data_IF_271725272008
#
_entry.id   IF_271725272008
#
_cell.length_a   1.000
_cell.length_b   1.000
_cell.length_c   1.000
_cell.angle_alpha   90.00
_cell.angle_beta   90.00
_cell.angle_gamma   90.00
#
_symmetry.space_group_name_H-M   'P 1'
#
loop_
_entity.id
_entity.type
_entity.pdbx_description
1 polymer ?
#
# COMPACT_ATOMS: atom_id res chain seq x y z
N UNK A 1 -21.77 8.54 53.16
CA UNK A 1 -22.09 8.75 52.49
C UNK A 1 -21.79 8.40 50.76
N UNK A 2 -21.34 7.33 50.32
CA UNK A 2 -20.10 7.00 49.22
C UNK A 2 -21.18 7.54 47.69
N UNK A 3 -20.83 8.20 46.67
CA UNK A 3 -20.94 8.21 45.63
C UNK A 3 -20.39 7.08 44.57
N UNK A 4 -21.41 6.07 43.92
CA UNK A 4 -20.98 5.07 43.20
C UNK A 4 -19.72 5.54 41.97
N UNK A 5 -18.96 4.72 41.51
CA UNK A 5 -17.93 4.69 40.05
C UNK A 5 -18.85 5.17 39.42
N UNK A 6 -18.53 6.13 38.38
CA UNK A 6 -18.31 6.51 36.80
C UNK A 6 -18.03 5.39 36.23
N UNK A 7 -18.39 4.14 36.10
CA UNK A 7 -17.30 3.48 35.17
C UNK A 7 -17.48 3.84 33.33
N UNK A 8 -16.46 4.64 33.40
CA UNK A 8 -16.21 4.98 32.12
C UNK A 8 -16.10 3.54 30.72
N UNK A 9 -16.88 3.67 30.16
CA UNK A 9 -16.86 2.85 29.18
C UNK A 9 -15.61 2.84 28.18
N UNK A 10 -15.00 1.75 28.42
CA UNK A 10 -13.52 1.44 28.01
C UNK A 10 -13.73 1.56 26.40
N UNK A 11 -13.20 2.86 25.54
CA UNK A 11 -13.51 3.00 24.26
C UNK A 11 -11.64 2.24 23.34
N UNK A 12 -11.15 1.36 24.15
CA UNK A 12 -10.34 0.14 23.36
C UNK A 12 -10.60 -0.89 22.59
N UNK A 13 -11.93 -0.59 21.89
CA UNK A 13 -12.01 -1.97 21.10
C UNK A 13 -12.95 -2.17 20.09
N UNK A 14 -12.57 -1.28 18.90
CA UNK A 14 -12.60 -0.82 17.32
C UNK A 14 -11.81 -2.44 16.29
N UNK A 15 -10.28 -2.46 16.97
CA UNK A 15 -9.52 -3.62 16.42
C UNK A 15 -9.87 -4.62 16.40
N UNK A 16 -10.36 -5.03 17.88
CA UNK A 16 -10.77 -6.57 17.75
C UNK A 16 -11.43 -7.18 17.55
N UNK A 17 -13.09 -6.27 17.41
CA UNK A 17 -14.20 -6.74 16.97
C UNK A 17 -13.64 -6.73 15.13
N UNK A 18 -12.97 -5.88 14.90
CA UNK A 18 -12.75 -5.75 13.36
C UNK A 18 -11.49 -7.61 13.39
N UNK A 19 -10.84 -7.60 13.85
CA UNK A 19 -10.15 -8.83 13.95
C UNK A 19 -10.71 -9.82 14.14
N UNK A 20 -11.62 -10.20 15.18
CA UNK A 20 -13.22 -11.31 15.21
C UNK A 20 -13.71 -11.66 13.81
N UNK A 21 -14.00 -10.61 13.31
CA UNK A 21 -14.49 -10.22 12.23
C UNK A 21 -14.21 -10.67 10.89
N UNK A 22 -12.66 -10.70 10.84
CA UNK A 22 -12.25 -10.95 9.66
C UNK A 22 -11.24 -12.83 10.19
N UNK A 23 -11.42 -13.12 11.30
CA UNK A 23 -11.30 -14.39 11.78
C UNK A 23 -12.40 -14.90 11.30
N UNK A 24 -13.57 -15.03 11.59
CA UNK A 24 -14.58 -15.49 11.53
C UNK A 24 -15.28 -15.96 10.08
N UNK A 25 -14.51 -14.65 9.11
CA UNK A 25 -14.49 -14.38 7.77
C UNK A 25 -13.72 -15.65 6.92
N UNK A 26 -12.56 -16.13 7.90
CA UNK A 26 -11.54 -17.24 7.82
C UNK A 26 -11.56 -18.32 7.35
N UNK A 27 -12.84 -19.23 7.73
CA UNK A 27 -12.98 -20.41 8.03
C UNK A 27 -14.14 -20.84 6.38
N UNK A 28 -14.04 -21.92 6.18
CA UNK A 28 -12.74 -22.29 5.57
C UNK A 28 -13.09 -22.87 4.05
N UNK A 29 -12.64 -22.23 3.26
CA UNK A 29 -12.09 -22.51 2.00
C UNK A 29 -10.53 -23.08 2.00
N UNK A 30 -10.57 -24.08 2.28
CA UNK A 30 -9.33 -24.77 2.62
C UNK A 30 -8.89 -25.28 1.26
N UNK A 31 -9.79 -25.29 0.18
CA UNK A 31 -9.89 -26.73 -0.73
C UNK A 31 -8.45 -26.29 -1.65
N UNK A 32 -8.01 -25.42 -1.92
CA UNK A 32 -6.69 -25.59 -2.70
C UNK A 32 -5.14 -24.61 -2.03
N UNK A 33 -4.54 -24.93 -1.37
CA UNK A 33 -3.55 -24.41 -1.14
C UNK A 33 -2.43 -23.57 -2.60
N UNK A 34 -1.53 -22.75 -3.02
CA UNK A 34 -1.29 -22.21 -3.71
C UNK A 34 0.11 -23.32 -3.99
N UNK A 35 0.44 -23.72 -5.32
CA UNK A 35 1.12 -24.20 -5.58
C UNK A 35 2.59 -24.68 -4.63
N UNK A 36 3.20 -23.12 -4.44
CA UNK A 36 4.04 -23.08 -2.87
C UNK A 36 3.93 -23.32 -1.76
N UNK A 37 3.04 -22.97 -1.50
CA UNK A 37 2.27 -23.51 0.36
C UNK A 37 2.06 -24.97 -0.07
N UNK A 38 1.86 -26.08 -0.86
CA UNK A 38 1.78 -27.55 -0.74
C UNK A 38 3.07 -27.84 0.37
N UNK A 39 3.99 -27.90 0.13
CA UNK A 39 5.13 -27.85 0.87
C UNK A 39 5.28 -27.43 2.34
N UNK A 40 4.64 -26.64 2.83
CA UNK A 40 4.34 -25.89 4.00
C UNK A 40 3.39 -26.77 5.24
N UNK A 41 4.07 -26.92 6.08
CA UNK A 41 3.23 -27.43 7.71
C UNK A 41 1.95 -27.14 7.72
N UNK A 42 1.58 -28.27 8.32
CA UNK A 42 -0.24 -28.07 8.35
C UNK A 42 -0.32 -27.23 9.54
N UNK A 43 -1.00 -26.22 9.42
CA UNK A 43 -0.49 -25.36 10.91
C UNK A 43 -1.80 -24.64 10.66
N UNK A 44 -2.35 -24.07 11.83
CA UNK A 44 -4.10 -23.13 11.47
C UNK A 44 -3.53 -22.09 11.56
N UNK A 45 -2.55 -21.71 12.38
CA UNK A 45 -2.18 -19.90 12.06
C UNK A 45 -1.83 -19.73 10.80
N UNK A 46 -0.44 -20.60 10.18
CA UNK A 46 0.14 -20.77 8.95
C UNK A 46 -1.01 -20.61 8.22
N UNK A 47 -1.68 -21.38 8.03
CA UNK A 47 -3.26 -21.30 6.80
C UNK A 47 -3.87 -20.30 7.16
N UNK A 48 -4.12 -19.67 8.12
CA UNK A 48 -4.99 -18.24 7.96
C UNK A 48 -3.77 -17.18 7.34
N UNK A 49 -2.57 -17.19 7.47
CA UNK A 49 -1.45 -16.75 6.60
C UNK A 49 -1.79 -16.36 5.26
N UNK A 50 -1.73 -17.86 4.88
CA UNK A 50 -1.97 -18.09 3.44
C UNK A 50 -3.23 -17.47 2.65
N UNK A 51 -4.57 -18.02 3.51
CA UNK A 51 -5.95 -17.63 3.17
C UNK A 51 -5.60 -15.44 3.08
N UNK A 52 -4.78 -15.13 3.79
CA UNK A 52 -4.78 -13.93 3.71
C UNK A 52 -3.85 -13.49 2.74
N UNK A 53 -3.16 -14.14 2.25
CA UNK A 53 -2.03 -13.79 0.71
C UNK A 53 -2.99 -14.36 -0.63
N UNK A 54 -4.16 -15.34 -0.20
CA UNK A 54 -4.81 -15.45 -1.23
C UNK A 54 -5.87 -14.35 -1.64
N UNK A 55 -5.80 -13.44 -0.58
CA UNK A 55 -7.32 -12.57 -0.77
C UNK A 55 -6.82 -11.08 -0.96
N UNK A 56 -5.02 -11.25 -1.32
CA UNK A 56 -4.18 -10.04 -1.42
C UNK A 56 -4.32 -9.06 -0.10
N UNK A 57 -4.46 -9.34 1.21
CA UNK A 57 -4.37 -8.65 2.25
C UNK A 57 -2.68 -8.74 2.15
N UNK A 58 -1.98 -8.13 1.73
CA UNK A 58 -0.09 -8.76 1.99
C UNK A 58 0.29 -8.01 3.60
N UNK A 59 -0.74 -6.93 3.69
CA UNK A 59 -0.42 -6.07 4.89
C UNK A 59 -0.81 -7.05 5.90
N UNK A 60 -1.53 -7.63 5.82
CA UNK A 60 -1.77 -8.72 7.30
C UNK A 60 -0.93 -10.02 7.50
N UNK A 61 -0.49 -10.23 5.93
CA UNK A 61 0.41 -11.14 6.30
C UNK A 61 1.85 -11.37 6.38
N UNK A 62 2.29 -9.81 6.27
CA UNK A 62 3.90 -9.16 6.41
C UNK A 62 3.62 -9.31 8.02
N UNK A 63 2.83 -8.62 8.96
CA UNK A 63 3.07 -8.04 10.32
C UNK A 63 2.79 -9.44 10.96
N UNK A 64 1.72 -10.04 10.25
CA UNK A 64 1.42 -11.69 11.61
C UNK A 64 2.46 -12.48 10.79
N UNK A 65 3.21 -12.91 9.92
CA UNK A 65 4.04 -14.08 9.59
C UNK A 65 5.23 -13.17 10.50
N UNK A 66 5.92 -12.49 10.67
CA UNK A 66 6.57 -12.23 11.89
C UNK A 66 6.42 -12.65 12.98
N UNK A 67 5.32 -12.00 13.29
CA UNK A 67 4.45 -12.86 14.87
C UNK A 67 4.80 -14.06 14.62
N UNK A 68 4.39 -14.68 13.77
CA UNK A 68 4.30 -16.25 14.10
C UNK A 68 5.56 -17.28 14.05
N UNK A 69 6.73 -16.37 13.37
CA UNK A 69 7.84 -17.12 13.17
C UNK A 69 8.79 -16.84 14.60
N UNK A 70 7.92 -15.82 15.41
CA UNK A 70 8.77 -15.22 16.56
C UNK A 70 7.80 -16.45 17.73
N UNK A 71 7.01 -16.26 17.54
CA UNK A 71 5.94 -17.34 18.66
C UNK A 71 5.77 -19.11 18.47
N UNK A 72 5.92 -19.29 17.48
CA UNK A 72 6.03 -20.83 17.30
C UNK A 72 6.87 -21.67 17.62
N UNK A 73 6.77 -22.71 18.17
CA UNK A 73 8.46 -23.53 18.57
C UNK A 73 8.71 -24.20 17.27
N UNK A 74 7.71 -24.40 15.94
CA UNK A 74 8.34 -25.62 15.31
C UNK A 74 9.06 -24.96 14.20
N UNK A 75 10.29 -25.11 14.24
CA UNK A 75 11.67 -24.68 13.12
C UNK A 75 11.08 -24.90 11.70
N UNK A 76 9.65 -25.61 11.16
CA UNK A 76 9.40 -26.16 10.30
C UNK A 76 8.19 -24.41 9.71
N UNK A 77 7.01 -24.84 10.86
CA UNK A 77 6.26 -23.57 10.93
C UNK A 77 6.89 -21.88 10.49
N UNK A 78 8.09 -21.91 11.37
CA UNK A 78 8.95 -20.96 11.56
C UNK A 78 9.65 -20.21 9.98
N UNK A 79 9.74 -21.66 9.48
CA UNK A 79 10.93 -21.51 8.15
C UNK A 79 9.53 -20.85 7.05
N UNK A 80 8.54 -21.01 7.40
CA UNK A 80 7.13 -21.24 5.66
C UNK A 80 6.89 -19.98 6.04
N UNK A 81 6.81 -19.69 7.59
CA UNK A 81 6.52 -17.55 7.58
C UNK A 81 7.48 -17.23 7.17
N UNK A 82 8.48 -17.34 7.53
CA UNK A 82 9.51 -16.39 6.68
C UNK A 82 9.48 -16.67 4.93
N UNK A 83 9.13 -17.64 4.58
CA UNK A 83 9.43 -18.05 3.06
C UNK A 83 8.09 -16.63 2.45
N UNK A 84 7.23 -17.33 3.31
CA UNK A 84 5.97 -16.64 2.69
C UNK A 84 5.88 -14.81 3.01
N UNK A 85 6.81 -13.92 3.91
CA UNK A 85 6.99 -12.73 4.32
C UNK A 85 8.11 -12.18 2.66
N UNK A 86 9.19 -13.10 2.92
CA UNK A 86 10.26 -13.03 1.31
C UNK A 86 9.37 -12.68 0.52
N UNK A 87 8.20 -13.12 0.24
CA UNK A 87 7.45 -13.47 -1.27
C UNK A 87 6.45 -12.15 -1.22
N UNK A 88 6.29 -11.43 -0.37
CA UNK A 88 5.15 -10.31 -0.09
C UNK A 88 6.01 -9.01 0.10
N UNK A 89 7.63 -8.78 -0.15
CA UNK A 89 8.72 -7.91 -0.39
C UNK A 89 8.05 -7.00 -1.41
N UNK A 90 7.66 -6.49 -1.95
CA UNK A 90 7.70 -5.67 -2.79
C UNK A 90 9.04 -5.29 -3.08
N UNK A 91 9.31 -5.62 -4.80
CA UNK A 91 10.25 -5.66 -5.17
C UNK A 91 11.14 -4.46 -5.17
N UNK A 92 12.30 -4.54 -4.59
CA UNK A 92 13.04 -2.95 -4.61
C UNK A 92 13.41 -2.20 -5.23
N UNK A 93 12.83 -3.10 -6.80
CA UNK A 93 13.27 -2.40 -8.17
C UNK A 93 11.93 -1.26 -8.36
N UNK A 94 11.22 -1.64 -8.21
CA UNK A 94 9.46 -1.05 -8.49
C UNK A 94 9.42 -0.11 -7.09
N UNK A 95 9.89 0.15 -6.33
CA UNK A 95 10.73 1.60 -5.81
C UNK A 95 11.23 1.87 -6.29
N UNK A 96 12.09 2.00 -6.73
CA UNK A 96 12.81 2.18 -7.47
C UNK A 96 13.00 2.90 -8.62
N UNK A 97 12.29 2.52 -9.71
CA UNK A 97 11.27 2.67 -10.37
C UNK A 97 10.42 4.10 -10.16
N UNK A 98 8.95 3.46 -9.42
CA UNK A 98 8.40 5.05 -8.91
C UNK A 98 8.99 5.85 -8.60
N UNK A 99 10.36 6.02 -7.79
CA UNK A 99 10.99 6.94 -7.86
C UNK A 99 11.49 7.53 -8.76
N UNK A 100 12.45 7.27 -9.55
CA UNK A 100 12.81 7.47 -10.53
C UNK A 100 11.56 8.21 -11.70
N UNK A 101 10.33 7.00 -11.77
CA UNK A 101 9.51 7.86 -12.69
C UNK A 101 8.97 9.30 -12.07
N UNK A 102 8.99 9.54 -10.83
CA UNK A 102 8.50 10.56 -9.91
C UNK A 102 9.30 11.78 -10.43
N UNK A 103 10.68 11.42 -10.12
CA UNK A 103 11.84 12.21 -10.44
C UNK A 103 11.88 12.82 -12.13
N UNK A 104 11.70 12.34 -12.95
CA UNK A 104 11.65 12.62 -14.53
C UNK A 104 10.68 13.12 -14.47
N UNK A 105 9.18 13.15 -13.81
CA UNK A 105 7.80 13.75 -13.66
C UNK A 105 8.43 15.22 -13.66
N UNK A 106 8.93 15.51 -12.52
CA UNK A 106 9.18 16.50 -11.77
C UNK A 106 9.96 17.31 -12.57
N UNK A 107 11.25 16.64 -13.54
CA UNK A 107 12.04 17.50 -14.10
C UNK A 107 11.67 17.71 -15.44
N UNK A 108 10.67 16.98 -16.45
CA UNK A 108 9.69 17.32 -17.71
C UNK A 108 8.89 18.59 -17.07
N UNK A 109 8.41 18.53 -15.98
CA UNK A 109 6.92 19.18 -15.29
C UNK A 109 7.88 20.84 -15.53
N UNK A 110 9.08 20.74 -14.84
CA UNK A 110 10.09 22.14 -14.24
C UNK A 110 10.41 22.69 -15.70
N UNK A 111 11.07 21.93 -16.57
CA UNK A 111 11.07 22.46 -18.17
C UNK A 111 10.56 22.62 -18.90
N UNK A 112 9.17 22.22 -18.58
CA UNK A 112 8.07 22.64 -19.71
C UNK A 112 7.50 24.02 -19.52
N UNK A 113 7.30 24.22 -17.54
CA UNK A 113 7.20 25.60 -17.36
C UNK A 113 8.46 26.98 -17.82
N UNK A 114 9.38 25.89 -17.46
CA UNK A 114 10.94 27.23 -17.83
C UNK A 114 10.34 27.51 -19.36
N UNK A 115 10.17 26.71 -19.75
CA UNK A 115 10.12 26.61 -21.63
C UNK A 115 8.67 27.63 -21.75
N UNK A 116 7.49 27.46 -21.20
CA UNK A 116 6.78 28.09 -21.08
C UNK A 116 6.31 29.73 -20.45
N UNK A 117 7.80 29.94 -19.81
CA UNK A 117 7.92 31.70 -19.83
C UNK A 117 8.15 32.16 -20.45
N UNK A 118 9.15 31.81 -21.49
CA UNK A 118 10.41 32.36 -22.74
C UNK A 118 9.19 32.91 -23.40
N UNK A 119 8.31 31.94 -24.19
CA UNK A 119 7.38 31.96 -24.83
C UNK A 119 6.11 33.26 -24.63
N UNK A 120 5.76 33.36 -23.37
CA UNK A 120 4.91 34.03 -22.64
C UNK A 120 6.05 35.77 -22.39
N UNK A 121 7.05 35.86 -22.80
CA UNK A 121 7.85 37.11 -22.44
C UNK A 121 8.05 37.56 -23.81
N UNK A 122 7.66 36.88 -25.03
CA UNK A 122 7.74 37.55 -26.60
C UNK A 122 7.34 39.04 -26.45
N UNK A 123 7.41 39.91 -26.99
CA UNK A 123 6.83 41.15 -26.93
C UNK A 123 5.50 41.49 -28.10
N UNK A 124 4.32 41.11 -27.39
CA UNK A 124 2.87 41.29 -28.65
C UNK A 124 3.90 41.70 -29.88
N UNK A 125 3.08 41.57 -30.87
CA UNK A 125 3.52 41.57 -32.44
C UNK A 125 2.76 43.04 -32.78
N UNK A 126 3.55 44.43 -32.91
CA UNK A 126 3.18 45.93 -33.16
C UNK A 126 2.20 45.34 -34.17
N UNK A 127 0.38 45.57 -34.20
CA UNK A 127 0.24 45.83 -34.86
C UNK A 127 0.47 47.31 -35.57
N UNK A 128 0.83 47.03 -37.40
CA UNK A 128 1.35 48.30 -37.56
C UNK A 128 -0.23 49.06 -37.90
N UNK A 129 -0.85 50.34 -36.91
CA UNK A 129 -1.74 51.01 -37.22
C UNK A 129 -1.89 52.13 -38.96
N UNK A 130 -2.08 50.98 -39.67
CA UNK A 130 -1.39 51.88 -40.89
C UNK A 130 -2.86 52.52 -41.75
N UNK A 131 -4.06 51.49 -41.60
CA UNK A 131 -5.20 51.39 -42.32
C UNK A 131 -6.17 52.60 -41.98
N UNK A 132 -6.06 53.45 -41.23
CA UNK A 132 -6.89 54.33 -41.17
C UNK A 132 -6.73 55.93 -41.23
N UNK A 133 -6.30 56.43 -42.38
CA UNK A 133 -5.96 57.47 -43.10
C UNK A 133 -6.07 57.22 -44.51
N UNK A 134 -6.90 56.99 -45.27
CA UNK A 134 -7.49 57.31 -46.86
C UNK A 134 -8.97 57.10 -46.45
N UNK A 135 -9.75 57.97 -46.36
CA UNK A 135 -10.84 58.09 -46.35
C UNK A 135 -11.56 59.83 -45.86
N UNK A 136 -11.50 60.66 -46.41
CA UNK A 136 -11.68 62.39 -46.05
C UNK A 136 -11.44 62.76 -47.30
#
# INVERSE_FOLDING_TARGET
MTRPEESQPDESKPADAAEAASERALAPEYADRPPFARSYPRDAELDRLVAYFQRGNHRAVRDRAEALAQKTSDPKVAAAARDLRARIEPDPLARVLLGATLALLLVLTAWAVHRSTELRAAPAPTVPKTVQTIAK
#
